data_IF_009099845395
#
_entry.id   IF_009099845395
#
_cell.length_a   1.000
_cell.length_b   1.000
_cell.length_c   1.000
_cell.angle_alpha   90.00
_cell.angle_beta   90.00
_cell.angle_gamma   90.00
#
_symmetry.space_group_name_H-M   'P 1'
#
loop_
_entity.id
_entity.type
_entity.pdbx_description
1 polymer ?
#
# COMPACT_ATOMS: atom_id res chain seq x y z
N UNK A 1 -35.26 -46.50 -22.16
CA UNK A 1 -35.07 -45.32 -22.60
C UNK A 1 -35.43 -44.59 -21.71
N UNK A 2 -34.53 -43.95 -21.11
CA UNK A 2 -34.72 -42.81 -20.08
C UNK A 2 -33.77 -41.94 -19.87
N UNK A 3 -34.30 -40.45 -20.76
CA UNK A 3 -34.01 -39.26 -20.94
C UNK A 3 -33.71 -38.54 -19.84
N UNK A 4 -32.33 -38.52 -19.44
CA UNK A 4 -32.05 -37.58 -17.81
C UNK A 4 -31.83 -36.24 -18.95
N UNK A 5 -32.89 -34.96 -18.01
CA UNK A 5 -32.33 -33.71 -18.81
C UNK A 5 -31.62 -32.97 -17.94
N UNK A 6 -30.29 -32.24 -18.06
CA UNK A 6 -29.45 -31.52 -17.77
C UNK A 6 -30.02 -30.14 -17.71
N UNK A 7 -30.49 -29.57 -16.48
CA UNK A 7 -30.65 -28.38 -16.33
C UNK A 7 -29.18 -27.66 -15.95
N UNK A 8 -28.55 -27.13 -17.12
CA UNK A 8 -27.52 -26.42 -16.55
C UNK A 8 -27.93 -25.12 -16.82
N UNK A 9 -27.84 -23.90 -15.30
CA UNK A 9 -28.30 -22.17 -15.06
C UNK A 9 -27.00 -21.91 -16.58
N UNK A 10 -27.86 -21.34 -17.10
CA UNK A 10 -27.15 -20.35 -18.21
C UNK A 10 -26.40 -19.35 -17.69
N UNK A 11 -25.49 -18.88 -18.04
CA UNK A 11 -24.74 -17.26 -17.38
C UNK A 11 -25.43 -16.27 -18.07
N UNK A 12 -26.29 -16.91 -18.94
CA UNK A 12 -27.05 -15.20 -19.56
C UNK A 12 -28.47 -15.11 -18.40
N UNK A 13 -28.98 -15.88 -17.59
CA UNK A 13 -30.14 -16.24 -16.58
C UNK A 13 -29.40 -15.01 -15.43
N UNK A 14 -28.25 -15.32 -15.23
CA UNK A 14 -27.70 -14.40 -14.09
C UNK A 14 -27.22 -13.15 -14.19
N UNK A 15 -27.16 -12.86 -15.25
CA UNK A 15 -27.30 -11.53 -15.47
C UNK A 15 -28.35 -10.47 -16.26
N UNK A 16 -29.71 -11.14 -15.99
CA UNK A 16 -31.07 -10.81 -16.48
C UNK A 16 -31.72 -9.87 -15.26
N UNK A 17 -31.45 -10.78 -13.67
CA UNK A 17 -31.95 -10.88 -12.54
C UNK A 17 -31.42 -9.09 -12.12
N UNK A 18 -30.41 -8.56 -12.31
CA UNK A 18 -29.35 -7.47 -11.84
C UNK A 18 -30.11 -6.24 -12.28
N UNK A 19 -31.27 -6.12 -12.76
CA UNK A 19 -31.70 -4.42 -13.28
C UNK A 19 -32.94 -4.45 -12.61
N UNK A 20 -32.96 -3.31 -12.12
CA UNK A 20 -33.69 -2.75 -11.36
C UNK A 20 -34.78 -2.88 -10.11
N UNK A 21 -33.57 -2.80 -8.97
CA UNK A 21 -34.27 -2.35 -7.54
C UNK A 21 -33.36 -1.26 -6.69
N UNK A 22 -33.76 -0.57 -6.57
CA UNK A 22 -33.41 1.09 -6.01
C UNK A 22 -32.23 0.37 -4.72
N UNK A 23 -30.92 1.36 -4.44
CA UNK A 23 -30.19 0.84 -3.96
C UNK A 23 -30.08 0.98 -2.54
N UNK A 24 -31.44 1.76 -2.04
CA UNK A 24 -31.27 2.25 -0.58
C UNK A 24 -32.14 1.19 0.06
N UNK A 25 -32.54 0.29 -0.04
CA UNK A 25 -33.55 -1.34 0.77
C UNK A 25 -32.26 -1.82 1.19
N UNK A 26 -30.99 -2.23 0.40
CA UNK A 26 -30.42 -3.13 0.89
C UNK A 26 -29.04 -3.77 1.52
N UNK A 27 -28.43 -2.33 1.99
CA UNK A 27 -27.54 -1.98 3.64
C UNK A 27 -28.40 -2.03 4.53
N UNK A 28 -29.88 -1.70 4.81
CA UNK A 28 -30.65 -2.01 6.28
C UNK A 28 -30.63 -3.19 6.10
N UNK A 29 -30.74 -4.11 5.77
CA UNK A 29 -31.04 -5.60 5.83
C UNK A 29 -29.27 -6.39 6.24
N UNK A 30 -28.24 -5.99 5.29
CA UNK A 30 -27.17 -6.76 6.12
C UNK A 30 -26.62 -6.05 7.63
N UNK A 31 -27.22 -5.01 8.00
CA UNK A 31 -26.80 -4.83 9.20
C UNK A 31 -27.17 -5.35 10.32
N UNK A 32 -28.58 -5.79 10.30
CA UNK A 32 -29.54 -6.88 10.86
C UNK A 32 -29.21 -7.78 10.99
N UNK A 33 -28.68 -8.55 9.53
CA UNK A 33 -28.73 -9.83 9.50
C UNK A 33 -26.96 -10.41 10.43
N UNK A 34 -26.25 -9.24 10.34
CA UNK A 34 -25.09 -9.48 11.02
C UNK A 34 -25.43 -9.69 12.62
N UNK A 35 -26.05 -9.18 13.24
CA UNK A 35 -26.22 -9.32 14.55
C UNK A 35 -26.79 -10.48 15.34
N UNK A 36 -27.62 -11.46 14.13
CA UNK A 36 -27.33 -12.73 14.09
C UNK A 36 -26.97 -13.55 14.04
N UNK A 37 -26.02 -13.83 13.51
CA UNK A 37 -25.38 -14.90 13.00
C UNK A 37 -23.69 -14.99 14.50
N UNK A 38 -23.72 -14.07 15.37
CA UNK A 38 -22.75 -13.88 16.56
C UNK A 38 -23.02 -15.26 17.49
N UNK A 39 -24.13 -15.71 17.81
CA UNK A 39 -24.70 -16.51 19.03
C UNK A 39 -23.93 -17.95 18.84
N UNK A 40 -23.13 -18.59 17.81
CA UNK A 40 -22.89 -19.83 17.93
C UNK A 40 -21.35 -20.02 17.02
N UNK A 41 -19.72 -19.75 17.99
CA UNK A 41 -18.97 -19.92 17.56
C UNK A 41 -18.06 -20.21 18.74
N UNK A 42 -17.47 -21.44 19.15
CA UNK A 42 -16.60 -22.32 19.80
C UNK A 42 -16.17 -21.06 20.29
N UNK A 43 -15.67 -21.00 21.94
CA UNK A 43 -14.53 -20.49 22.73
C UNK A 43 -13.28 -21.01 22.42
N UNK A 44 -12.56 -20.30 21.15
CA UNK A 44 -11.25 -20.17 21.52
C UNK A 44 -10.96 -19.47 22.68
N UNK A 45 -10.51 -19.92 23.38
CA UNK A 45 -9.62 -19.25 24.83
C UNK A 45 -8.55 -18.40 23.68
N UNK A 46 -9.17 -17.04 23.63
CA UNK A 46 -8.10 -15.98 23.16
C UNK A 46 -7.59 -15.33 24.95
N UNK A 47 -7.04 -15.58 25.32
CA UNK A 47 -6.34 -14.69 26.38
C UNK A 47 -7.29 -13.32 26.71
N UNK A 48 -7.91 -13.09 27.21
CA UNK A 48 -8.75 -11.76 27.08
C UNK A 48 -7.74 -10.64 27.28
N UNK A 49 -7.44 -9.97 25.99
CA UNK A 49 -6.30 -8.77 26.20
C UNK A 49 -7.52 -7.80 26.92
N UNK A 50 -6.76 -7.24 28.41
CA UNK A 50 -7.16 -6.43 28.91
C UNK A 50 -7.55 -5.33 28.13
N UNK A 51 -8.96 -4.91 27.62
CA UNK A 51 -8.92 -3.71 27.55
C UNK A 51 -8.96 -2.70 28.38
N UNK A 52 -8.37 -1.25 27.86
CA UNK A 52 -8.10 -0.83 28.72
C UNK A 52 -9.43 0.63 28.63
N UNK A 53 -9.70 0.78 29.68
CA UNK A 53 -10.45 2.01 29.39
C UNK A 53 -10.15 3.23 29.06
N UNK A 54 -10.94 4.77 28.87
CA UNK A 54 -10.83 5.55 28.24
C UNK A 54 -9.93 6.07 28.86
N UNK A 55 -9.99 6.67 30.31
CA UNK A 55 -9.05 6.95 31.70
C UNK A 55 -7.98 6.57 31.37
N UNK A 56 -7.25 5.42 31.21
CA UNK A 56 -6.30 4.79 30.87
C UNK A 56 -6.04 4.85 29.75
N UNK A 57 -6.57 5.07 28.83
CA UNK A 57 -6.25 5.45 27.38
C UNK A 57 -5.60 6.77 26.63
N UNK A 58 -6.54 7.86 27.79
CA UNK A 58 -6.21 9.39 28.35
C UNK A 58 -4.91 9.29 28.86
N UNK A 59 -4.58 8.48 29.54
CA UNK A 59 -3.46 8.69 30.66
C UNK A 59 -2.06 8.22 29.59
N UNK A 60 -2.07 7.96 29.05
CA UNK A 60 -0.92 6.81 28.18
C UNK A 60 -0.18 8.49 27.77
N UNK A 61 1.40 7.76 27.29
CA UNK A 61 2.53 8.45 26.78
C UNK A 61 1.79 9.48 25.17
N UNK A 62 1.96 10.45 25.04
CA UNK A 62 1.06 10.97 23.54
C UNK A 62 2.64 11.14 22.67
N UNK A 63 2.38 10.51 21.09
CA UNK A 63 3.66 11.09 20.32
C UNK A 63 2.89 11.34 19.27
N UNK A 64 3.42 12.84 19.16
CA UNK A 64 2.91 13.27 17.32
C UNK A 64 4.02 12.55 16.71
N UNK A 65 3.40 11.69 16.01
CA UNK A 65 4.47 11.99 14.74
C UNK A 65 4.46 12.11 13.36
N UNK A 66 5.43 13.41 13.25
CA UNK A 66 5.48 14.34 11.76
C UNK A 66 5.80 13.18 10.39
N UNK A 67 5.10 13.15 9.89
CA UNK A 67 4.64 12.51 8.32
C UNK A 67 5.41 12.44 7.01
N UNK A 68 6.39 11.97 7.13
CA UNK A 68 7.25 12.64 5.71
C UNK A 68 6.78 12.06 4.62
N UNK A 69 7.20 12.40 3.18
CA UNK A 69 6.77 11.98 1.91
C UNK A 69 7.53 10.98 1.54
N UNK A 70 6.82 9.75 1.35
CA UNK A 70 7.82 8.24 0.46
C UNK A 70 8.61 9.25 -0.80
N UNK A 71 9.83 8.61 -0.36
CA UNK A 71 10.12 7.42 -0.03
C UNK A 71 10.67 7.10 1.54
N UNK A 72 10.72 7.72 2.22
CA UNK A 72 10.97 8.04 3.10
C UNK A 72 10.07 7.19 3.97
N UNK A 73 10.71 7.44 5.22
CA UNK A 73 9.81 6.61 6.59
C UNK A 73 9.72 8.00 7.82
N UNK A 74 8.78 7.71 8.69
CA UNK A 74 9.16 8.96 9.71
C UNK A 74 10.24 8.08 10.64
N UNK A 75 10.52 9.20 11.45
CA UNK A 75 11.67 8.31 12.59
C UNK A 75 10.99 7.98 13.66
N UNK A 76 11.46 6.90 13.88
CA UNK A 76 10.54 5.96 14.70
C UNK A 76 11.97 4.67 15.58
N UNK A 77 11.78 4.05 16.71
CA UNK A 77 12.22 3.16 17.23
C UNK A 77 11.92 1.72 16.55
N UNK A 78 12.93 0.64 16.39
CA UNK A 78 12.80 -0.53 15.98
C UNK A 78 12.19 -1.11 16.80
N UNK A 79 12.65 -0.85 17.95
CA UNK A 79 12.22 -1.86 19.20
C UNK A 79 11.47 -0.73 20.31
N UNK A 80 10.44 -0.75 20.80
CA UNK A 80 9.50 -0.16 21.52
C UNK A 80 10.08 0.30 22.30
N UNK A 81 9.82 1.28 23.12
CA UNK A 81 10.34 2.16 24.73
C UNK A 81 9.45 2.04 25.41
N UNK A 82 9.34 1.29 26.20
CA UNK A 82 7.92 0.63 27.26
C UNK A 82 6.83 0.41 26.70
N UNK A 83 5.71 0.82 27.62
CA UNK A 83 4.27 0.02 27.51
C UNK A 83 3.57 0.66 26.00
N UNK A 84 2.76 0.64 25.98
CA UNK A 84 1.71 1.01 24.92
C UNK A 84 1.52 2.75 25.09
N UNK A 85 1.54 3.48 23.90
CA UNK A 85 1.33 4.97 23.76
C UNK A 85 0.05 5.18 22.71
N UNK A 86 -0.16 6.48 22.65
CA UNK A 86 -0.96 6.94 21.62
C UNK A 86 -0.08 7.77 20.57
N UNK A 87 -0.36 7.28 19.50
CA UNK A 87 0.34 7.84 18.37
C UNK A 87 -0.54 9.12 17.22
N UNK A 88 -0.10 10.29 17.62
CA UNK A 88 -0.93 11.35 17.08
C UNK A 88 -0.26 11.32 15.64
N UNK A 89 -1.55 11.35 14.58
CA UNK A 89 -1.13 11.82 13.17
C UNK A 89 -2.36 12.89 12.71
N UNK A 90 -1.94 13.56 11.56
CA UNK A 90 -2.70 14.36 11.04
C UNK A 90 -2.17 14.60 9.52
N UNK A 91 -3.60 14.01 8.54
CA UNK A 91 -3.07 13.95 7.40
C UNK A 91 -4.00 15.31 6.74
N UNK A 92 -4.16 15.99 5.40
CA UNK A 92 -4.41 16.85 4.85
C UNK A 92 -5.03 15.84 3.54
N UNK A 93 -6.29 16.03 3.21
CA UNK A 93 -6.32 15.92 1.93
C UNK A 93 -6.33 16.76 0.98
N UNK A 94 -5.75 16.28 -0.49
CA UNK A 94 -5.41 17.48 -1.27
C UNK A 94 -5.81 16.40 -2.72
N UNK A 95 -6.89 17.45 -2.99
CA UNK A 95 -6.80 16.92 -4.89
C UNK A 95 -6.46 17.90 -5.70
N UNK A 96 -5.12 17.75 -6.15
CA UNK A 96 -4.08 18.07 -7.01
C UNK A 96 -4.11 17.49 -8.44
N UNK A 97 -3.27 18.36 -9.58
CA UNK A 97 -2.73 17.72 -10.69
C UNK A 97 -1.55 17.38 -10.32
N UNK A 98 -1.73 16.40 -11.39
CA UNK A 98 -0.55 15.29 -10.96
C UNK A 98 -0.10 14.63 -12.30
N UNK A 99 1.02 15.18 -12.67
CA UNK A 99 2.24 14.41 -13.90
C UNK A 99 2.81 13.03 -13.72
N UNK A 100 2.34 12.31 -14.30
CA UNK A 100 2.53 10.89 -14.05
C UNK A 100 3.80 10.20 -15.04
N UNK A 101 4.02 11.06 -16.25
CA UNK A 101 5.06 10.97 -17.13
C UNK A 101 5.45 12.09 -17.93
N UNK A 102 6.40 12.48 -18.77
CA UNK A 102 7.19 13.21 -19.19
C UNK A 102 6.56 13.81 -20.94
N UNK A 103 5.51 12.74 -20.99
CA UNK A 103 4.65 12.75 -22.13
C UNK A 103 3.72 13.53 -22.36
N UNK A 104 3.29 13.85 -21.08
CA UNK A 104 2.07 14.66 -20.86
C UNK A 104 0.83 14.32 -20.67
N UNK A 105 1.11 13.09 -19.83
CA UNK A 105 0.37 12.07 -18.94
C UNK A 105 -0.13 12.69 -17.85
N UNK A 106 -1.31 13.31 -17.67
CA UNK A 106 -1.42 14.08 -16.35
C UNK A 106 -2.85 13.55 -15.78
N UNK A 107 -3.25 13.50 -14.46
CA UNK A 107 -4.40 13.56 -13.81
C UNK A 107 -5.60 14.20 -12.58
N UNK A 108 -5.90 14.02 -11.83
CA UNK A 108 -6.35 14.76 -10.59
C UNK A 108 -5.77 13.61 -9.60
N UNK A 109 -5.49 13.69 -9.15
CA UNK A 109 -4.59 12.44 -7.86
C UNK A 109 -5.54 13.48 -6.56
N UNK A 110 -6.17 12.19 -6.14
CA UNK A 110 -6.43 12.13 -4.88
C UNK A 110 -5.36 11.80 -4.03
N UNK A 111 -4.68 12.64 -3.22
CA UNK A 111 -4.20 12.36 -2.19
C UNK A 111 -4.00 12.55 -0.44
N UNK A 112 -3.24 11.50 0.13
CA UNK A 112 -3.04 11.77 1.60
C UNK A 112 -1.71 12.88 1.42
N UNK A 113 -1.86 13.94 2.21
CA UNK A 113 -0.96 15.09 3.02
C UNK A 113 -0.31 15.42 0.99
N UNK A 114 -0.54 14.99 -0.30
CA UNK A 114 -0.21 15.75 -1.32
C UNK A 114 1.21 15.16 -2.01
N UNK A 115 0.89 13.63 -1.62
CA UNK A 115 2.00 12.53 -1.89
C UNK A 115 0.94 11.38 -2.87
N UNK A 116 1.65 10.36 -3.62
CA UNK A 116 1.44 9.02 -4.09
C UNK A 116 2.67 7.94 -4.20
N UNK A 117 2.34 7.33 -3.19
CA UNK A 117 1.71 6.99 -1.92
C UNK A 117 1.25 7.84 -0.77
N UNK A 118 0.34 7.79 -0.19
CA UNK A 118 0.27 8.72 0.90
C UNK A 118 1.09 8.45 2.22
N UNK A 119 1.71 9.14 2.97
CA UNK A 119 2.98 9.09 4.08
C UNK A 119 2.48 7.45 4.87
N UNK A 120 3.67 6.71 5.25
CA UNK A 120 3.95 6.27 5.80
C UNK A 120 3.57 6.53 7.40
N UNK A 121 2.59 5.53 8.18
CA UNK A 121 2.30 5.91 9.27
C UNK A 121 3.63 4.85 10.14
N UNK A 122 3.82 4.85 10.94
CA UNK A 122 4.61 3.66 11.94
C UNK A 122 4.23 3.02 13.25
N UNK A 123 3.92 2.45 14.06
CA UNK A 123 3.59 2.28 15.74
C UNK A 123 4.10 1.11 15.96
N UNK A 124 3.84 0.60 17.53
CA UNK A 124 3.97 -0.96 17.97
C UNK A 124 2.91 -1.34 17.93
N UNK A 125 2.93 -2.53 17.61
CA UNK A 125 2.18 -3.22 18.59
C UNK A 125 1.16 -3.17 19.69
N UNK A 126 -0.18 -2.67 19.95
CA UNK A 126 -0.30 -2.47 21.26
C UNK A 126 -0.87 -1.12 21.53
N UNK A 127 0.53 -0.22 20.71
CA UNK A 127 -0.01 1.36 20.43
C UNK A 127 -1.30 1.72 20.20
N UNK A 128 -2.28 2.74 20.39
CA UNK A 128 -3.67 3.48 19.66
C UNK A 128 -2.40 4.34 18.62
N UNK A 129 -2.95 4.38 17.73
CA UNK A 129 -3.04 5.77 16.58
C UNK A 129 -4.66 6.88 17.04
N UNK A 130 -4.36 8.55 16.56
CA UNK A 130 -5.13 8.83 16.76
C UNK A 130 -4.78 9.48 15.21
N UNK A 131 -5.56 9.09 14.45
CA UNK A 131 -5.71 10.29 13.23
C UNK A 131 -6.65 11.35 13.05
N UNK A 132 -6.01 12.66 12.55
CA UNK A 132 -6.95 13.37 12.14
C UNK A 132 -7.14 13.59 11.02
N UNK A 133 -8.27 13.45 10.35
CA UNK A 133 -8.32 13.38 8.59
C UNK A 133 -9.15 14.63 8.83
N UNK A 134 -8.46 15.88 7.50
CA UNK A 134 -8.67 17.29 6.93
C UNK A 134 -9.36 16.87 5.62
N UNK A 135 -10.41 17.34 5.41
CA UNK A 135 -10.57 17.91 4.26
C UNK A 135 -10.98 18.90 3.80
N UNK A 136 -10.20 19.92 3.50
CA UNK A 136 -10.27 21.64 2.80
C UNK A 136 -11.13 21.59 2.67
N UNK A 137 -12.10 22.52 2.34
CA UNK A 137 -12.88 23.29 1.75
C UNK A 137 -12.74 23.81 -0.05
N UNK A 138 -11.19 23.70 -0.47
CA UNK A 138 -10.71 23.83 -1.59
C UNK A 138 -10.63 22.85 -2.20
N UNK A 139 -10.99 21.17 -1.71
CA UNK A 139 -11.62 19.97 -2.33
C UNK A 139 -13.28 20.04 -2.49
N UNK A 140 -13.24 19.37 -3.99
CA UNK A 140 -14.21 19.23 -4.34
C UNK A 140 -14.89 17.86 -3.84
N UNK A 141 -14.69 16.55 -3.82
CA UNK A 141 -15.24 15.06 -3.31
C UNK A 141 -14.94 14.95 -1.74
N UNK A 142 -16.29 13.99 -1.54
CA UNK A 142 -15.96 13.76 -0.12
C UNK A 142 -15.17 12.50 -0.13
N UNK A 143 -14.18 12.46 1.28
CA UNK A 143 -13.61 11.48 1.47
C UNK A 143 -13.57 10.83 2.65
N UNK A 144 -12.99 9.32 2.91
CA UNK A 144 -12.48 8.99 3.98
C UNK A 144 -11.13 8.11 3.71
N UNK A 145 -11.13 7.20 5.47
CA UNK A 145 -9.76 6.46 5.47
C UNK A 145 -10.40 5.02 5.65
N UNK A 146 -10.36 3.89 5.18
CA UNK A 146 -9.91 2.38 5.20
C UNK A 146 -8.67 1.86 5.93
N UNK A 147 -8.32 1.83 7.20
CA UNK A 147 -7.16 0.94 7.46
C UNK A 147 -7.24 -0.28 7.59
N UNK A 148 -6.34 -1.04 6.68
CA UNK A 148 -6.41 -2.72 6.92
C UNK A 148 -5.84 -3.13 8.01
N UNK A 149 -4.97 -1.88 8.46
CA UNK A 149 -4.54 -2.25 10.03
C UNK A 149 -5.17 -2.11 11.28
N UNK A 150 -6.28 -1.50 11.39
CA UNK A 150 -7.25 -1.73 12.07
C UNK A 150 -8.23 -2.68 12.22
N UNK A 151 -8.98 -2.72 13.85
CA UNK A 151 -10.01 -4.03 13.90
C UNK A 151 -10.58 -3.55 13.74
N UNK A 152 -12.08 -3.70 13.09
CA UNK A 152 -13.61 -2.83 13.14
C UNK A 152 -13.99 -2.76 11.92
N UNK A 153 -15.59 -2.95 11.67
CA UNK A 153 -15.90 -2.83 10.55
C UNK A 153 -15.59 -1.58 9.26
N UNK A 154 -15.61 -1.93 8.14
CA UNK A 154 -15.33 -0.88 7.16
C UNK A 154 -13.87 -0.21 7.68
N UNK A 155 -12.71 -1.07 8.15
CA UNK A 155 -11.68 -0.63 9.27
C UNK A 155 -11.41 0.99 9.38
N UNK A 156 -12.70 1.32 10.02
CA UNK A 156 -13.15 3.21 10.25
C UNK A 156 -13.15 3.83 8.99
N UNK A 157 -13.26 3.52 7.78
CA UNK A 157 -14.02 4.05 6.89
C UNK A 157 -15.70 4.69 7.07
N UNK A 158 -16.46 3.88 7.61
CA UNK A 158 -17.96 4.91 8.06
C UNK A 158 -17.59 5.85 8.96
N UNK A 159 -16.32 5.91 9.92
CA UNK A 159 -16.18 6.39 10.97
C UNK A 159 -15.85 7.71 10.82
N UNK A 160 -14.96 7.94 9.11
CA UNK A 160 -14.10 9.03 8.94
C UNK A 160 -14.57 9.65 7.78
N UNK A 161 -15.42 9.45 7.75
CA UNK A 161 -16.43 10.26 6.18
C UNK A 161 -16.16 11.93 6.06
N UNK A 162 -15.75 12.53 5.64
CA UNK A 162 -15.25 13.87 5.53
C UNK A 162 -15.97 14.80 4.08
N UNK A 163 -16.82 15.60 4.32
CA UNK A 163 -17.36 16.33 3.41
C UNK A 163 -15.97 17.81 2.83
N UNK A 164 -16.30 18.46 1.64
CA UNK A 164 -15.36 19.54 2.23
C UNK A 164 -15.72 20.87 2.85
N UNK A 165 -14.16 20.87 3.61
CA UNK A 165 -14.80 21.86 5.17
C UNK A 165 -14.77 20.71 6.23
N UNK A 166 -14.47 19.89 6.07
CA UNK A 166 -14.92 19.07 7.61
C UNK A 166 -13.21 18.63 7.78
N UNK A 167 -13.33 17.93 9.15
CA UNK A 167 -12.34 17.18 9.80
C UNK A 167 -13.30 16.23 10.23
N UNK A 168 -12.41 14.96 10.51
CA UNK A 168 -12.48 14.05 11.75
C UNK A 168 -11.88 13.37 12.47
N UNK A 169 -11.34 12.95 13.74
CA UNK A 169 -10.83 12.50 14.45
C UNK A 169 -10.82 10.55 14.59
N UNK A 170 -10.39 10.20 14.32
CA UNK A 170 -10.16 8.40 14.39
C UNK A 170 -9.17 7.78 15.45
N UNK A 171 -9.90 7.18 16.34
CA UNK A 171 -8.75 6.00 17.30
C UNK A 171 -8.86 5.28 17.10
N UNK A 172 -7.70 4.06 16.69
CA UNK A 172 -7.70 2.72 16.55
C UNK A 172 -6.16 1.90 17.47
N UNK A 173 -6.61 1.10 17.87
CA UNK A 173 -5.64 0.27 18.52
C UNK A 173 -4.98 -0.92 17.36
N UNK A 174 -3.55 -0.91 17.64
CA UNK A 174 -3.41 -2.10 16.84
C UNK A 174 -2.84 -3.26 17.14
N UNK A 175 -3.67 -4.13 16.86
CA UNK A 175 -3.39 -5.24 17.56
C UNK A 175 -2.78 -6.24 17.26
N UNK A 176 -2.44 -5.76 15.53
CA UNK A 176 -1.24 -7.19 14.78
C UNK A 176 -0.18 -6.53 14.31
N UNK A 177 0.53 -7.21 14.13
CA UNK A 177 2.17 -6.83 13.76
C UNK A 177 2.27 -6.86 12.37
N UNK A 178 2.95 -6.15 11.84
CA UNK A 178 2.99 -6.15 9.87
C UNK A 178 3.02 -4.67 8.95
N UNK A 179 2.83 -4.80 7.81
CA UNK A 179 2.60 -3.77 7.20
C UNK A 179 1.49 -3.90 6.19
N UNK A 180 0.69 -2.93 6.57
CA UNK A 180 -0.45 -2.86 5.75
C UNK A 180 -0.77 -1.62 4.70
N UNK A 181 -1.84 -1.76 4.23
CA UNK A 181 -2.54 -0.46 3.35
C UNK A 181 -3.62 0.17 3.87
N UNK A 182 -3.61 1.40 3.71
CA UNK A 182 -4.72 2.16 4.09
C UNK A 182 -5.10 3.22 2.59
N UNK A 183 -6.56 3.24 2.64
CA UNK A 183 -6.60 4.06 0.99
C UNK A 183 -8.32 4.51 1.73
N UNK A 184 -8.96 5.38 0.55
CA UNK A 184 -9.84 5.77 0.43
C UNK A 184 -11.12 4.43 0.12
N UNK A 185 -12.10 4.71 0.58
CA UNK A 185 -13.45 3.88 0.38
C UNK A 185 -14.56 4.69 0.74
N UNK A 186 -14.79 5.77 -0.29
CA UNK A 186 -15.94 6.57 -0.01
C UNK A 186 -17.33 5.58 0.44
N UNK A 187 -17.64 4.90 -1.21
CA UNK A 187 -18.84 3.77 -1.43
C UNK A 187 -18.62 3.61 -2.91
N UNK A 188 -19.26 2.39 -3.30
CA UNK A 188 -19.07 1.59 -4.29
C UNK A 188 -18.12 1.85 -5.53
N UNK A 189 -18.70 2.68 -6.58
CA UNK A 189 -17.40 2.39 -7.83
C UNK A 189 -16.38 3.49 -7.62
N UNK A 190 -16.64 4.55 -6.54
CA UNK A 190 -15.66 5.78 -5.99
C UNK A 190 -14.38 4.90 -5.35
N UNK A 191 -14.87 3.58 -4.76
CA UNK A 191 -13.72 3.29 -4.22
C UNK A 191 -12.63 2.81 -5.14
N UNK A 192 -12.67 2.32 -6.06
CA UNK A 192 -11.43 1.89 -6.97
C UNK A 192 -11.01 3.22 -7.70
N UNK A 193 -12.07 4.28 -7.86
CA UNK A 193 -11.81 5.82 -8.86
C UNK A 193 -10.59 6.38 -7.71
N UNK A 194 -11.02 6.35 -6.43
CA UNK A 194 -10.35 7.13 -5.64
C UNK A 194 -8.74 6.32 -5.00
N UNK A 195 -8.42 5.34 -5.46
CA UNK A 195 -7.53 4.16 -4.90
C UNK A 195 -6.46 4.50 -6.41
N UNK A 196 -7.47 4.30 -7.50
CA UNK A 196 -6.25 4.42 -9.00
C UNK A 196 -6.27 6.02 -9.19
N UNK A 197 -6.21 6.76 -8.55
CA UNK A 197 -6.10 8.54 -8.31
C UNK A 197 -5.01 8.63 -7.55
N UNK A 198 -4.45 7.32 -6.82
CA UNK A 198 -3.79 7.63 -5.57
C UNK A 198 -4.08 7.42 -4.67
N UNK A 199 -5.05 7.58 -3.76
CA UNK A 199 -5.65 7.92 -2.40
C UNK A 199 -5.12 6.60 -1.71
N UNK A 200 -4.34 6.01 -1.42
CA UNK A 200 -3.92 4.78 -0.58
C UNK A 200 -1.98 5.09 -0.04
N UNK A 201 -2.01 4.13 0.97
CA UNK A 201 -0.56 4.36 1.77
C UNK A 201 -0.54 3.27 2.34
N UNK A 202 0.61 3.25 3.53
CA UNK A 202 0.65 1.79 4.45
C UNK A 202 0.79 2.65 5.90
N UNK A 203 0.56 1.26 6.53
CA UNK A 203 0.94 1.56 7.91
C UNK A 203 1.92 -0.19 8.14
N UNK A 204 3.02 1.07 9.12
CA UNK A 204 3.70 -0.43 9.79
C UNK A 204 3.74 -0.29 10.64
N UNK A 205 3.37 -1.61 11.56
CA UNK A 205 3.56 -1.73 12.90
C UNK A 205 4.16 -2.63 13.23
N UNK A 206 5.05 -2.38 14.10
CA UNK A 206 6.04 -3.14 14.71
C UNK A 206 5.52 -4.21 15.78
N UNK A 207 6.63 -4.91 15.95
CA UNK A 207 6.29 -5.87 17.16
C UNK A 207 7.38 -5.16 18.07
N UNK A 208 6.85 -5.24 19.06
CA UNK A 208 7.40 -4.25 20.35
C UNK A 208 8.91 -4.74 20.33
N UNK A 209 9.02 -5.62 20.63
CA UNK A 209 10.67 -6.65 20.71
C UNK A 209 11.15 -6.61 19.31
N UNK A 210 10.78 -5.67 18.23
CA UNK A 210 11.49 -5.87 16.96
C UNK A 210 11.59 -6.88 15.90
N UNK A 211 11.55 -6.56 14.68
CA UNK A 211 11.68 -7.66 13.80
C UNK A 211 12.76 -8.84 14.07
N UNK A 212 12.07 -10.19 14.04
CA UNK A 212 13.13 -10.78 14.50
C UNK A 212 12.98 -12.15 13.07
N UNK A 213 14.42 -12.91 13.13
CA UNK A 213 14.22 -14.16 12.17
C UNK A 213 13.39 -15.22 12.86
N UNK A 214 13.54 -16.30 12.11
CA UNK A 214 12.83 -17.74 12.64
C UNK A 214 13.62 -18.74 13.65
N UNK A 215 14.64 -18.28 14.55
CA UNK A 215 15.13 -18.19 15.73
C UNK A 215 14.97 -17.41 16.81
N UNK A 216 14.43 -16.69 16.50
CA UNK A 216 14.30 -15.66 17.21
C UNK A 216 15.33 -14.44 17.67
N UNK A 217 16.05 -14.12 16.96
CA UNK A 217 17.40 -13.28 16.39
C UNK A 217 16.85 -11.67 16.17
N UNK A 218 17.10 -11.05 16.74
CA UNK A 218 16.67 -9.66 16.40
C UNK A 218 17.18 -9.36 15.14
N UNK A 219 16.46 -8.96 14.20
CA UNK A 219 16.91 -8.06 13.04
C UNK A 219 16.97 -6.39 12.61
N UNK A 220 17.85 -5.96 12.50
CA UNK A 220 17.82 -4.39 12.34
C UNK A 220 18.08 -3.97 11.24
N UNK A 221 18.09 -2.79 10.92
CA UNK A 221 17.86 -1.98 9.43
C UNK A 221 18.50 -1.02 9.72
N UNK A 222 19.25 -0.40 8.74
CA UNK A 222 20.09 1.08 8.95
C UNK A 222 19.03 2.05 7.76
N UNK A 223 18.45 1.50 7.05
CA UNK A 223 17.70 2.32 5.57
C UNK A 223 16.12 1.91 5.80
N UNK A 224 15.51 2.91 5.51
CA UNK A 224 13.81 2.28 5.16
C UNK A 224 13.14 2.64 4.17
N UNK A 225 13.21 2.23 2.97
CA UNK A 225 12.72 2.71 1.58
C UNK A 225 11.42 2.31 1.55
N UNK A 226 10.22 3.55 1.44
CA UNK A 226 8.64 2.76 1.25
C UNK A 226 8.38 3.08 -0.19
N UNK A 227 8.41 2.19 -1.22
CA UNK A 227 7.81 2.06 -2.55
C UNK A 227 6.08 1.65 -2.13
N UNK A 228 5.21 2.85 -3.15
CA UNK A 228 4.27 2.71 -3.29
C UNK A 228 4.00 2.28 -4.72
N UNK A 229 3.45 0.89 -5.35
CA UNK A 229 3.17 0.96 -6.35
C UNK A 229 1.71 1.17 -6.41
N UNK A 230 1.56 2.08 -8.10
CA UNK A 230 0.14 2.69 -8.25
C UNK A 230 0.06 2.20 -9.62
N UNK A 231 -1.13 1.87 -9.97
CA UNK A 231 -1.75 1.92 -11.35
C UNK A 231 -2.85 3.12 -11.27
N UNK A 232 -2.38 3.73 -12.97
CA UNK A 232 -3.06 4.24 -13.39
C UNK A 232 -4.15 4.20 -14.69
N UNK A 233 -5.04 4.94 -14.61
CA UNK A 233 -5.63 4.60 -15.91
C UNK A 233 -6.61 5.62 -16.99
N UNK A 234 -5.42 6.43 -17.92
CA UNK A 234 -5.57 7.67 -17.74
C UNK A 234 -6.62 7.45 -19.34
N UNK A 235 -7.29 8.22 -19.65
CA UNK A 235 -7.93 8.53 -20.97
C UNK A 235 -7.18 9.25 -22.00
N UNK A 236 -6.89 8.27 -23.00
CA UNK A 236 -6.63 9.04 -24.45
C UNK A 236 -8.22 9.49 -25.01
N UNK A 237 -7.84 10.77 -25.43
CA UNK A 237 -9.01 11.15 -26.80
C UNK A 237 -8.93 10.40 -28.00
N UNK A 238 -10.04 10.38 -29.00
CA UNK A 238 -9.76 9.56 -30.76
C UNK A 238 -8.47 9.88 -31.57
N UNK A 239 -7.70 10.77 -30.76
CA UNK A 239 -6.31 10.81 -31.76
C UNK A 239 -5.33 9.86 -30.82
N UNK A 240 -5.40 9.56 -30.06
CA UNK A 240 -4.92 9.05 -29.18
C UNK A 240 -3.72 9.73 -28.33
N UNK A 241 -4.01 11.26 -27.98
CA UNK A 241 -3.26 12.20 -27.04
C UNK A 241 -4.00 12.01 -25.71
N UNK A 242 -3.55 12.19 -24.65
CA UNK A 242 -4.12 11.79 -23.23
C UNK A 242 -5.20 13.29 -23.32
N UNK A 243 -6.19 13.00 -22.12
CA UNK A 243 -7.01 13.61 -22.25
C UNK A 243 -6.88 14.47 -20.57
N UNK A 244 -7.12 16.05 -20.58
CA UNK A 244 -7.08 16.55 -19.54
C UNK A 244 -8.24 17.32 -19.25
N UNK A 245 -8.28 17.59 -18.04
CA UNK A 245 -9.49 17.75 -17.04
C UNK A 245 -9.17 18.75 -16.44
N UNK A 246 -10.29 19.65 -16.31
CA UNK A 246 -10.21 21.16 -15.11
C UNK A 246 -10.31 20.71 -13.52
N UNK A 247 -10.47 19.91 -12.99
CA UNK A 247 -10.86 19.37 -12.05
C UNK A 247 -11.21 18.30 -11.46
N UNK A 248 -10.81 17.67 -10.18
CA UNK A 248 -11.05 16.18 -9.61
C UNK A 248 -12.60 16.21 -9.94
N UNK A 249 -12.76 14.50 -10.44
CA UNK A 249 -13.93 14.17 -10.38
C UNK A 249 -14.36 14.71 -11.95
N UNK A 250 -14.17 15.21 -12.65
CA UNK A 250 -14.36 15.62 -14.36
C UNK A 250 -14.29 14.28 -15.17
N UNK A 251 -13.08 13.48 -14.96
CA UNK A 251 -12.68 12.67 -15.71
C UNK A 251 -13.36 11.13 -15.65
N UNK A 252 -14.37 11.49 -14.57
CA UNK A 252 -15.53 9.97 -14.11
C UNK A 252 -16.05 9.45 -15.13
N UNK A 253 -16.73 9.66 -16.45
CA UNK A 253 -17.10 9.56 -17.03
C UNK A 253 -16.29 8.57 -18.45
N UNK A 254 -14.89 9.31 -18.81
CA UNK A 254 -13.71 8.51 -19.61
C UNK A 254 -13.11 7.50 -19.07
N UNK A 255 -12.66 7.87 -17.43
CA UNK A 255 -11.57 6.50 -16.86
C UNK A 255 -12.34 5.43 -16.38
N UNK A 256 -14.14 5.66 -16.36
CA UNK A 256 -14.41 3.91 -15.92
C UNK A 256 -14.08 3.31 -17.25
N UNK A 257 -14.60 3.45 -18.36
CA UNK A 257 -14.55 2.66 -19.14
C UNK A 257 -12.65 2.01 -19.26
N UNK A 258 -11.93 2.84 -19.46
CA UNK A 258 -10.25 2.06 -18.81
C UNK A 258 -10.06 1.57 -18.17
N UNK A 259 -10.55 1.74 -16.62
CA UNK A 259 -10.50 1.04 -15.70
C UNK A 259 -11.03 -0.40 -15.66
N UNK A 260 -12.23 -0.54 -16.37
CA UNK A 260 -12.96 -1.24 -16.56
C UNK A 260 -12.05 -2.35 -17.82
N UNK A 261 -11.03 -2.25 -18.07
CA UNK A 261 -10.33 -2.93 -19.23
C UNK A 261 -9.20 -4.08 -18.06
N UNK A 262 -9.01 -3.90 -16.97
CA UNK A 262 -8.66 -3.80 -16.36
C UNK A 262 -6.78 -4.30 -16.44
N UNK A 263 -6.58 -3.00 -17.45
CA UNK A 263 -5.15 -2.81 -18.23
C UNK A 263 -5.07 -1.34 -17.97
N UNK A 264 -3.97 -1.47 -16.99
CA UNK A 264 -3.76 0.50 -16.55
C UNK A 264 -3.25 0.79 -17.44
N UNK A 265 -2.82 2.31 -18.01
CA UNK A 265 -1.65 2.87 -18.90
C UNK A 265 -1.01 3.11 -17.89
N UNK A 266 -0.36 3.13 -16.59
CA UNK A 266 0.86 3.04 -16.21
C UNK A 266 0.65 2.61 -15.07
N UNK A 267 2.13 1.89 -14.49
CA UNK A 267 2.14 1.34 -13.29
C UNK A 267 3.73 1.48 -12.89
N UNK A 268 4.07 2.58 -11.65
CA UNK A 268 4.73 3.43 -11.33
C UNK A 268 4.90 3.46 -9.97
N UNK A 269 6.12 3.16 -9.89
CA UNK A 269 6.52 3.64 -8.19
C UNK A 269 6.69 5.01 -7.96
N UNK A 270 5.77 5.14 -6.82
CA UNK A 270 5.88 7.06 -6.02
C UNK A 270 5.32 7.26 -7.21
N UNK A 271 4.02 7.40 -7.64
CA UNK A 271 3.31 8.03 -8.43
C UNK A 271 4.15 8.37 -9.46
N UNK A 272 4.97 8.56 -10.25
CA UNK A 272 5.34 9.02 -11.23
C UNK A 272 6.58 7.99 -11.66
N UNK A 273 6.39 8.00 -13.33
CA UNK A 273 7.44 7.31 -14.07
C UNK A 273 8.67 8.05 -14.07
N UNK A 274 10.07 6.92 -13.16
CA UNK A 274 10.76 7.82 -12.97
C UNK A 274 11.40 8.71 -11.53
N UNK A 275 10.23 8.13 -10.70
CA UNK A 275 10.37 9.11 -9.08
C UNK A 275 11.64 8.30 -8.42
N UNK A 276 12.03 7.42 -8.43
CA UNK A 276 12.86 7.01 -7.70
C UNK A 276 13.87 6.37 -8.83
N UNK A 277 14.54 6.95 -10.01
CA UNK A 277 15.27 6.66 -11.09
C UNK A 277 16.50 8.46 -11.27
N UNK A 278 17.43 7.80 -11.60
CA UNK A 278 18.29 9.15 -12.03
C UNK A 278 19.21 9.94 -10.99
N UNK A 279 18.73 11.08 -10.30
CA UNK A 279 18.94 12.07 -9.88
C UNK A 279 18.35 11.68 -8.43
N UNK A 280 16.82 10.63 -8.60
CA UNK A 280 16.18 10.53 -7.28
C UNK A 280 16.17 8.99 -6.72
N UNK A 281 17.43 8.56 -7.49
CA UNK A 281 17.64 6.91 -6.59
C UNK A 281 17.86 7.33 -5.28
N UNK A 282 17.06 6.18 -5.02
CA UNK A 282 17.47 5.66 -3.45
C UNK A 282 19.04 5.58 -3.15
N UNK A 283 19.42 5.33 -1.82
CA UNK A 283 20.94 5.56 -2.18
C UNK A 283 20.85 4.81 -0.30
N UNK A 284 22.30 4.21 -0.87
CA UNK A 284 23.38 3.14 0.73
C UNK A 284 24.44 2.91 0.46
N UNK A 285 24.12 1.94 1.64
CA UNK A 285 26.27 1.61 1.27
C UNK A 285 26.30 0.39 1.73
N UNK A 286 27.48 -0.10 1.49
CA UNK A 286 27.80 -1.46 1.23
C UNK A 286 27.78 -1.92 2.95
N UNK A 287 27.35 -2.93 3.32
CA UNK A 287 27.44 -3.14 4.83
C UNK A 287 26.12 -2.44 5.12
N UNK A 288 25.21 -2.09 4.76
CA UNK A 288 24.40 -1.46 5.51
C UNK A 288 22.66 -2.15 5.18
N UNK A 289 21.92 -2.68 5.91
CA UNK A 289 20.82 -3.38 5.98
C UNK A 289 20.06 -2.23 5.45
N UNK A 290 18.99 -2.53 3.88
CA UNK A 290 17.40 -1.92 4.48
C UNK A 290 16.28 -2.63 4.33
N UNK A 291 15.45 -2.04 4.91
CA UNK A 291 13.93 -2.45 4.71
C UNK A 291 13.69 -2.03 3.96
N UNK A 292 13.05 -2.77 2.77
CA UNK A 292 11.99 -2.38 1.68
C UNK A 292 10.62 -2.47 2.40
N UNK A 293 9.64 -1.52 2.64
CA UNK A 293 8.20 -1.47 2.34
C UNK A 293 7.66 -1.29 1.02
N UNK A 294 6.80 -2.54 0.54
CA UNK A 294 5.79 -1.98 -0.56
C UNK A 294 4.88 -2.35 -0.48
N UNK A 295 4.08 -1.11 -0.94
CA UNK A 295 2.58 -1.50 -1.13
C UNK A 295 2.13 -1.26 -2.39
N UNK A 296 1.08 -2.37 -2.36
CA UNK A 296 -0.22 -2.16 -3.47
C UNK A 296 -1.30 -2.14 -3.37
N UNK A 297 -2.18 -1.37 -3.79
CA UNK A 297 -3.51 -0.93 -2.88
C UNK A 297 -4.64 -1.61 -3.71
N UNK A 298 -4.37 -1.93 -5.39
CA UNK A 298 -5.62 -2.21 -6.24
C UNK A 298 -4.98 -3.67 -6.62
N UNK A 299 -3.93 -3.80 -7.49
CA UNK A 299 -3.36 -5.09 -8.09
C UNK A 299 -2.23 -5.89 -7.19
N UNK A 300 -2.25 -6.85 -7.83
CA UNK A 300 -0.75 -8.23 -7.61
C UNK A 300 0.32 -7.33 -8.00
N UNK A 301 1.61 -7.63 -7.42
CA UNK A 301 2.76 -7.21 -7.85
C UNK A 301 3.99 -8.32 -7.61
N UNK A 302 4.94 -8.06 -7.85
CA UNK A 302 6.47 -8.83 -7.81
C UNK A 302 7.40 -8.20 -7.59
N UNK A 303 7.71 -8.06 -6.34
CA UNK A 303 9.28 -6.90 -6.45
C UNK A 303 10.22 -7.91 -6.29
N UNK A 304 11.15 -7.56 -7.00
CA UNK A 304 12.33 -8.29 -6.95
C UNK A 304 13.61 -6.91 -6.78
N UNK A 305 15.19 -7.59 -6.32
CA UNK A 305 16.07 -6.54 -6.52
C UNK A 305 16.96 -7.12 -7.37
N UNK A 306 17.56 -6.40 -8.36
CA UNK A 306 18.57 -6.94 -9.02
C UNK A 306 19.88 -6.22 -8.66
N UNK A 307 20.37 -7.75 -8.23
CA UNK A 307 21.72 -7.44 -7.35
C UNK A 307 21.97 -7.88 -6.37
N UNK A 308 20.58 -8.25 -5.67
CA UNK A 308 20.31 -8.89 -4.65
C UNK A 308 19.33 -10.18 -4.28
N UNK A 309 18.86 -10.78 -3.15
CA UNK A 309 17.64 -11.50 -2.97
C UNK A 309 17.40 -11.35 -1.47
N UNK A 310 15.79 -10.99 -1.20
CA UNK A 310 15.63 -10.52 0.09
C UNK A 310 16.09 -11.99 0.93
N UNK A 311 17.10 -11.01 2.20
CA UNK A 311 17.73 -12.04 3.15
C UNK A 311 16.39 -12.27 3.88
N UNK A 312 15.39 -11.07 4.36
CA UNK A 312 14.62 -11.57 5.28
C UNK A 312 13.10 -11.08 4.21
N UNK A 313 12.45 -12.20 4.45
CA UNK A 313 10.95 -11.07 3.36
C UNK A 313 9.54 -11.77 4.50
N UNK A 314 8.81 -10.71 4.40
CA UNK A 314 7.26 -11.01 4.63
C UNK A 314 6.03 -10.68 3.76
N UNK A 315 6.28 -11.67 3.10
CA UNK A 315 5.12 -11.44 1.21
C UNK A 315 3.73 -11.05 2.18
N UNK A 316 3.53 -11.42 3.15
CA UNK A 316 2.03 -11.31 3.74
C UNK A 316 1.69 -10.24 4.28
N UNK A 317 2.98 -9.47 4.59
CA UNK A 317 3.31 -8.42 5.16
C UNK A 317 2.83 -8.61 6.99
N UNK A 318 2.45 -9.85 7.37
CA UNK A 318 2.25 -10.19 8.88
C UNK A 318 4.17 -10.31 9.70
N UNK A 319 4.46 -9.90 10.56
CA UNK A 319 5.60 -9.88 11.41
C UNK A 319 5.32 -10.72 12.09
N UNK A 320 4.08 -11.19 12.31
CA UNK A 320 3.92 -12.41 13.06
C UNK A 320 4.43 -13.86 12.43
N UNK A 321 4.42 -13.78 10.85
CA UNK A 321 5.03 -14.88 10.30
C UNK A 321 6.57 -15.05 10.66
N UNK A 322 7.10 -16.11 10.44
CA UNK A 322 8.58 -16.27 10.09
C UNK A 322 8.95 -15.97 8.64
N UNK A 323 9.90 -15.04 8.79
CA UNK A 323 10.26 -14.40 7.43
C UNK A 323 10.98 -15.61 7.00
N UNK A 324 10.58 -15.23 5.13
CA UNK A 324 11.27 -16.36 4.19
C UNK A 324 12.59 -15.83 4.14
N UNK A 325 13.37 -16.10 3.59
CA UNK A 325 15.01 -16.25 3.00
C UNK A 325 15.34 -16.46 1.83
N UNK A 326 16.51 -15.87 1.38
CA UNK A 326 16.65 -15.83 0.21
C UNK A 326 16.01 -15.99 -1.25
N UNK A 327 15.07 -15.12 -0.84
CA UNK A 327 13.57 -15.54 -2.22
C UNK A 327 14.29 -14.33 -3.21
N UNK A 328 14.87 -14.55 -4.71
CA UNK A 328 14.61 -13.67 -5.66
C UNK A 328 13.70 -12.57 -5.85
N UNK A 329 12.25 -13.46 -6.40
CA UNK A 329 11.24 -12.12 -6.31
C UNK A 329 10.07 -12.97 -5.43
N UNK A 330 9.51 -12.06 -4.88
CA UNK A 330 8.24 -12.18 -3.79
C UNK A 330 6.92 -11.97 -4.36
N UNK A 331 5.82 -12.35 -3.76
CA UNK A 331 4.52 -11.94 -4.65
C UNK A 331 3.70 -10.87 -3.15
N UNK A 332 3.57 -10.03 -4.04
CA UNK A 332 2.71 -8.91 -2.94
C UNK A 332 1.16 -9.35 -3.57
N UNK A 333 0.42 -9.75 -2.63
CA UNK A 333 -1.22 -9.59 -2.66
C UNK A 333 -1.85 -8.82 -2.69
N UNK A 334 -2.67 -8.08 -4.32
CA UNK A 334 -3.52 -6.55 -4.33
C UNK A 334 -4.60 -6.51 -2.93
N UNK A 335 -3.95 -5.29 -2.74
CA UNK A 335 -4.56 -4.80 -1.51
C UNK A 335 -4.07 -4.85 -0.25
N UNK A 336 -2.29 -5.26 -0.35
CA UNK A 336 -1.85 -5.91 0.70
C UNK A 336 -0.41 -4.86 0.79
N UNK A 337 0.44 -4.95 1.51
CA UNK A 337 1.59 -4.65 1.72
C UNK A 337 2.72 -5.57 2.24
N UNK A 338 3.48 -5.94 1.88
CA UNK A 338 5.09 -6.24 2.02
C UNK A 338 6.35 -5.97 2.74
N UNK A 339 7.43 -6.37 3.31
CA UNK A 339 7.95 -5.99 4.25
C UNK A 339 9.42 -7.20 3.45
N UNK A 340 10.49 -6.57 2.85
CA UNK A 340 11.75 -7.39 2.90
C UNK A 340 13.03 -6.66 3.47
N UNK A 341 13.80 -7.23 4.15
CA UNK A 341 15.46 -7.35 4.73
C UNK A 341 17.08 -7.42 3.92
N UNK A 342 17.01 -6.45 3.24
CA UNK A 342 18.78 -6.99 2.21
C UNK A 342 19.92 -6.07 3.01
N UNK A 343 20.90 -6.55 2.85
CA UNK A 343 22.43 -6.33 3.28
C UNK A 343 23.11 -5.67 2.21
N UNK A 344 23.21 -4.73 1.67
CA UNK A 344 24.27 -4.37 0.85
C UNK A 344 25.80 -5.04 0.67
N UNK A 345 26.44 -5.80 -0.29
CA UNK A 345 27.43 -6.54 -0.13
C UNK A 345 28.08 -5.95 -1.30
N UNK A 346 27.59 -5.34 -2.55
CA UNK A 346 28.53 -5.05 -3.72
C UNK A 346 28.56 -3.31 -3.83
N UNK A 347 29.16 -2.35 -4.19
CA UNK A 347 28.40 -1.39 -4.55
C UNK A 347 28.44 -1.22 -6.25
N UNK A 348 27.51 -0.07 -6.36
CA UNK A 348 27.15 0.01 -7.49
C UNK A 348 25.69 0.49 -7.62
N UNK A 349 24.86 0.16 -8.84
CA UNK A 349 23.06 0.75 -9.12
C UNK A 349 22.48 -0.82 -8.98
N UNK A 350 21.59 -0.76 -8.39
CA UNK A 350 20.65 -1.93 -7.87
C UNK A 350 19.55 -1.61 -8.86
N UNK A 351 18.74 -2.32 -8.66
CA UNK A 351 17.46 -2.12 -9.29
C UNK A 351 16.12 -2.70 -8.68
N UNK A 352 15.83 -2.29 -7.85
CA UNK A 352 14.30 -2.99 -7.17
C UNK A 352 12.78 -2.20 -8.16
N UNK A 353 12.49 -3.29 -8.57
CA UNK A 353 10.63 -3.27 -9.93
C UNK A 353 10.33 -4.25 -9.21
N UNK A 354 9.02 -4.14 -10.34
CA UNK A 354 7.93 -5.24 -9.93
C UNK A 354 8.33 -6.08 -11.20
N UNK A 355 8.55 -7.44 -11.38
CA UNK A 355 9.22 -8.42 -12.25
C UNK A 355 8.45 -8.94 -13.45
N UNK A 356 7.11 -7.70 -13.81
CA UNK A 356 6.54 -8.41 -14.96
C UNK A 356 7.40 -6.98 -15.06
N UNK A 357 8.38 -7.25 -16.46
CA UNK A 357 8.98 -6.49 -16.77
C UNK A 357 8.75 -5.41 -18.22
N UNK A 358 7.36 -5.68 -18.21
CA UNK A 358 6.75 -4.68 -19.23
C UNK A 358 6.14 -3.46 -18.54
N UNK A 359 5.44 -3.89 -17.17
CA UNK A 359 4.99 -2.89 -16.08
C UNK A 359 6.39 -2.14 -15.54
N UNK A 360 7.53 -2.73 -15.60
CA UNK A 360 8.85 -2.12 -14.97
C UNK A 360 9.69 -1.32 -15.92
N UNK A 361 9.64 -2.05 -16.95
CA UNK A 361 10.58 -0.97 -18.31
C UNK A 361 9.52 -0.18 -18.57
N UNK A 362 8.53 -0.79 -19.29
CA UNK A 362 7.56 1.09 -20.07
C UNK A 362 6.31 1.42 -19.83
N UNK A 363 6.28 1.18 -18.08
CA UNK A 363 5.00 1.28 -17.73
C UNK A 363 5.92 2.05 -16.08
N UNK A 364 6.58 1.91 -15.80
CA UNK A 364 7.72 2.94 -15.18
C UNK A 364 7.53 2.11 -13.34
N UNK A 365 7.38 0.94 -13.43
CA UNK A 365 7.33 0.47 -12.08
C UNK A 365 8.72 -0.05 -11.25
N UNK A 366 9.93 0.94 -11.14
CA UNK A 366 11.32 0.15 -11.47
C UNK A 366 11.73 1.50 -10.45
N UNK A 367 12.71 1.49 -9.52
CA UNK A 367 13.70 2.55 -8.97
C UNK A 367 14.84 2.00 -8.79
N UNK A 368 16.12 2.66 -8.80
CA UNK A 368 17.37 2.90 -8.63
C UNK A 368 17.74 2.82 -7.32
N UNK A 369 18.59 2.37 -6.77
CA UNK A 369 19.31 2.39 -5.53
C UNK A 369 20.80 2.46 -5.95
N UNK A 370 21.83 3.94 -5.38
CA UNK A 370 22.82 4.03 -5.84
C UNK A 370 23.61 3.21 -4.21
N UNK A 371 24.61 2.48 -4.42
CA UNK A 371 25.29 1.85 -2.98
C UNK A 371 26.94 2.29 -3.01
N UNK A 372 27.11 2.76 -2.37
CA UNK A 372 28.79 3.38 -2.27
C UNK A 372 29.67 2.34 -1.65
N UNK A 373 30.85 2.19 -1.51
CA UNK A 373 31.59 0.85 -1.15
C UNK A 373 32.84 0.56 -2.48
N UNK A 374 33.14 -0.22 -1.77
CA UNK A 374 34.67 -0.82 -2.47
C UNK A 374 33.65 -1.80 -3.03
N UNK A 375 34.51 -2.62 -4.12
CA UNK A 375 34.33 -3.35 -5.30
C UNK A 375 35.00 -5.00 -4.41
N UNK A 376 33.76 -5.53 -4.00
CA UNK A 376 34.31 -7.28 -3.62
C UNK A 376 34.43 -8.38 -5.34
N UNK A 377 35.76 -8.44 -5.16
CA UNK A 377 35.80 -9.47 -6.89
C UNK A 377 35.73 -11.18 -6.04
N UNK A 378 35.60 -11.26 -5.14
CA UNK A 378 35.26 -12.70 -4.83
C UNK A 378 33.79 -12.56 -5.05
N UNK A 379 32.96 -12.03 -5.05
CA UNK A 379 31.34 -12.04 -4.97
C UNK A 379 31.44 -11.87 -6.58
N UNK A 380 32.30 -10.81 -7.35
CA UNK A 380 31.30 -11.05 -8.63
C UNK A 380 32.83 -10.19 -9.50
N UNK A 381 33.69 -10.92 -10.52
CA UNK A 381 34.59 -10.62 -11.25
C UNK A 381 34.21 -10.86 -12.71
N UNK A 382 34.57 -9.48 -13.56
CA UNK A 382 35.39 -10.08 -14.77
C UNK A 382 36.65 -10.69 -15.38
N UNK A 383 36.42 -12.08 -15.53
CA UNK A 383 37.60 -12.51 -15.65
C UNK A 383 38.15 -12.68 -16.89
N UNK A 384 37.20 -12.08 -17.96
CA UNK A 384 38.04 -11.76 -19.46
C UNK A 384 37.18 -10.61 -20.06
N UNK A 385 37.84 -9.55 -20.95
CA UNK A 385 36.79 -8.95 -21.53
C UNK A 385 36.22 -9.53 -22.71
N UNK A 386 35.25 -8.77 -23.38
CA UNK A 386 34.50 -9.54 -24.56
C UNK A 386 35.45 -9.78 -25.75
N UNK A 387 35.74 -10.47 -26.41
CA UNK A 387 36.64 -10.78 -27.64
C UNK A 387 35.59 -11.48 -28.46
N UNK A 388 36.32 -11.02 -29.94
CA UNK A 388 35.58 -11.83 -30.93
C UNK A 388 35.72 -13.44 -30.92
N UNK A 389 34.70 -14.29 -31.36
CA UNK A 389 34.61 -15.60 -31.30
C UNK A 389 35.87 -16.20 -32.31
N UNK A 390 36.49 -16.91 -32.03
CA UNK A 390 37.37 -17.38 -33.27
C UNK A 390 36.60 -18.41 -33.44
N UNK A 391 37.25 -18.18 -35.37
CA UNK A 391 36.72 -18.80 -36.97
C UNK A 391 36.76 -20.68 -36.24
#
# INVERSE_FOLDING_TARGET
MTSSSNNGLDRRSFLKASTVASSTAAFGAFAVAANQAVAATKEVAAEAEVSLTEAEIAALPRVKQELVAPPFAPKHDQVAQGGPKVVEVTMTIKEMRWEVDDTGAETWALTFDGSVPGPLIVCHEGDYVELTLINPESNRMDHNIDFHSSTGALGGGALTHVLPGEQVKLRWKAVKSGVFVYHCAPEGQMIPYHVVHGMNGAVMVLPREGLKDKDGNLLSYDDVFYVGEQDFYIPKDENGDWKVYEGAGDNFGDVFPVMRTLTPTHVVFNGKVGALTGDNALKSAVGRTALFIHAQSNRDTRPHLIGGHGDYVWETGSFADDPATGLETWFIRGGSAGAALYTFRQPGVYVYLNHNLIEAIELGAASHIIVEGDWDDDLMKQVAKPEPIPA
#
